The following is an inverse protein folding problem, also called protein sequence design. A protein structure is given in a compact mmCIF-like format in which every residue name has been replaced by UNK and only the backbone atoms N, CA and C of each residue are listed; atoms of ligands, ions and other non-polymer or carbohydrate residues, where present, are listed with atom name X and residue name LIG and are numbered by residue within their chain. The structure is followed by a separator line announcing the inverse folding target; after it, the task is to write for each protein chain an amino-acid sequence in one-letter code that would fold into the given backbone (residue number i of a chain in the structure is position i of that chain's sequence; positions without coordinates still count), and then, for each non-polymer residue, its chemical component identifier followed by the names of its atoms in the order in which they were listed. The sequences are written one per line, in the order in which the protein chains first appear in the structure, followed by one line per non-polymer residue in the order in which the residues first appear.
data_IF_724507668605
#
_entry.id   IF_724507668605
#
_cell.length_a   1.000
_cell.length_b   1.000
_cell.length_c   1.000
_cell.angle_alpha   90.00
_cell.angle_beta   90.00
_cell.angle_gamma   90.00
#
_symmetry.space_group_name_H-M   'P 1'
#
loop_
_entity.id
_entity.type
_entity.pdbx_description
1 polymer ?
#
# COMPACT_ATOMS: atom_id res chain seq x y z
N UNK A 1 21.61 -31.81 -14.84
CA UNK A 1 20.75 -31.87 -13.19
C UNK A 1 19.20 -31.73 -13.48
N UNK A 2 17.97 -32.74 -13.77
CA UNK A 2 16.55 -32.33 -13.21
C UNK A 2 16.35 -31.71 -12.52
N UNK A 3 15.68 -30.23 -12.27
CA UNK A 3 15.37 -29.70 -11.22
C UNK A 3 14.24 -30.16 -10.67
N UNK A 4 14.10 -30.10 -9.08
CA UNK A 4 13.24 -31.17 -8.20
C UNK A 4 12.11 -29.87 -8.21
N UNK A 5 10.39 -30.29 -8.34
CA UNK A 5 9.89 -29.50 -7.72
C UNK A 5 9.44 -30.21 -6.75
N UNK A 6 8.90 -28.46 -5.72
CA UNK A 6 8.54 -29.07 -4.24
C UNK A 6 7.39 -28.38 -4.11
N UNK A 7 6.15 -28.87 -3.04
CA UNK A 7 5.36 -28.29 -3.09
C UNK A 7 4.78 -28.64 -1.51
N UNK A 8 4.39 -27.40 -1.05
CA UNK A 8 4.35 -27.46 0.77
C UNK A 8 3.40 -26.61 0.66
N UNK A 9 2.40 -27.04 2.43
CA UNK A 9 1.06 -26.05 2.59
C UNK A 9 2.14 -24.86 4.04
N UNK A 10 1.53 -23.83 3.98
CA UNK A 10 1.86 -23.07 4.90
C UNK A 10 0.41 -21.97 5.20
N UNK A 11 0.72 -21.29 6.55
CA UNK A 11 -0.84 -21.18 6.79
C UNK A 11 0.04 -19.34 7.17
N UNK A 12 -0.64 -18.40 6.73
CA UNK A 12 -0.43 -16.85 7.43
C UNK A 12 -1.51 -16.64 8.27
N UNK A 13 -1.06 -16.17 9.38
CA UNK A 13 -2.08 -15.44 10.04
C UNK A 13 -1.90 -14.03 10.27
N UNK A 14 -2.91 -13.42 10.11
CA UNK A 14 -3.16 -11.92 9.43
C UNK A 14 -4.09 -11.28 10.61
N UNK A 15 -3.43 -10.49 11.47
CA UNK A 15 -4.43 -9.82 12.62
C UNK A 15 -5.14 -8.17 11.92
N UNK A 16 -6.30 -8.47 10.89
CA UNK A 16 -6.84 -7.64 10.69
C UNK A 16 -7.69 -6.53 12.26
N UNK A 17 -7.67 -5.27 11.62
CA UNK A 17 -8.32 -4.32 12.48
C UNK A 17 -10.00 -4.47 12.00
N UNK A 18 -11.06 -5.01 12.57
CA UNK A 18 -12.51 -4.99 12.61
C UNK A 18 -12.84 -3.99 13.39
N UNK A 19 -11.94 -2.72 14.32
CA UNK A 19 -12.97 -2.05 15.01
C UNK A 19 -12.01 -0.43 14.99
N UNK A 20 -12.07 0.56 14.39
CA UNK A 20 -11.87 2.66 15.10
C UNK A 20 -12.28 2.60 15.86
N UNK A 21 -11.54 3.58 16.66
CA UNK A 21 -12.58 4.03 17.79
C UNK A 21 -13.20 5.31 16.81
N UNK A 22 -14.42 5.65 17.47
CA UNK A 22 -15.43 6.08 16.70
C UNK A 22 -16.50 5.53 15.31
N UNK A 23 -15.97 4.93 14.36
CA UNK A 23 -16.75 4.14 13.53
C UNK A 23 -18.10 3.48 13.61
N UNK A 24 -18.67 3.96 14.66
CA UNK A 24 -20.19 3.54 14.35
C UNK A 24 -21.25 3.76 13.29
N UNK A 25 -20.88 4.80 12.73
CA UNK A 25 -21.61 5.02 11.42
C UNK A 25 -21.13 4.17 9.98
N UNK A 26 -19.56 4.14 9.83
CA UNK A 26 -18.85 3.39 8.55
C UNK A 26 -18.80 2.38 8.80
N UNK A 27 -18.65 1.96 10.18
CA UNK A 27 -18.38 -0.12 10.13
C UNK A 27 -18.60 -0.78 9.33
N UNK A 28 -20.17 -0.74 9.01
CA UNK A 28 -20.46 -1.09 7.65
C UNK A 28 -19.70 -1.54 6.44
N UNK A 29 -19.56 -0.26 6.17
CA UNK A 29 -18.52 0.18 4.96
C UNK A 29 -16.97 -0.45 5.00
N UNK A 30 -16.34 -0.43 6.51
CA UNK A 30 -15.07 -1.45 6.47
C UNK A 30 -14.89 -2.42 6.77
N UNK A 31 -16.11 -2.86 7.66
CA UNK A 31 -16.74 -4.59 7.31
C UNK A 31 -16.66 -5.03 6.15
N UNK A 32 -17.23 -4.43 5.11
CA UNK A 32 -17.52 -4.83 3.27
C UNK A 32 -15.93 -4.98 2.69
N UNK A 33 -15.42 -3.88 2.91
CA UNK A 33 -14.33 -3.60 2.40
C UNK A 33 -13.26 -4.81 2.77
N UNK A 34 -13.11 -4.92 4.37
CA UNK A 34 -12.37 -5.92 4.94
C UNK A 34 -12.95 -7.91 4.41
N UNK A 35 -14.10 -7.71 4.34
CA UNK A 35 -14.88 -9.15 3.79
C UNK A 35 -14.49 -8.92 2.08
N UNK A 36 -14.38 -8.23 1.02
CA UNK A 36 -14.49 -7.61 -0.02
C UNK A 36 -12.59 -8.28 -0.29
N UNK A 37 -11.76 -7.87 0.59
CA UNK A 37 -10.35 -7.71 0.69
C UNK A 37 -10.14 -9.93 0.57
N UNK A 38 -10.67 -9.93 1.93
CA UNK A 38 -10.51 -11.16 2.22
C UNK A 38 -11.24 -12.50 1.37
N UNK A 39 -11.96 -11.88 0.74
CA UNK A 39 -13.14 -12.86 -0.05
C UNK A 39 -11.58 -12.77 -1.74
N UNK A 40 -10.81 -11.49 -2.12
CA UNK A 40 -10.34 -11.51 -3.38
C UNK A 40 -9.01 -12.09 -2.88
N UNK A 41 -8.75 -12.10 -2.27
CA UNK A 41 -7.19 -12.82 -1.63
C UNK A 41 -7.37 -14.81 -2.50
N UNK A 42 -8.07 -14.95 -2.43
CA UNK A 42 -8.09 -16.33 -3.12
C UNK A 42 -7.85 -16.17 -4.64
N UNK A 43 -8.10 -15.30 -5.51
CA UNK A 43 -7.96 -15.06 -6.86
C UNK A 43 -6.56 -14.06 -6.89
N UNK A 44 -6.47 -12.84 -6.26
CA UNK A 44 -5.22 -12.23 -5.98
C UNK A 44 -3.84 -13.01 -5.85
N UNK A 45 -4.37 -13.59 -4.87
CA UNK A 45 -2.05 -14.40 -4.28
C UNK A 45 -2.02 -15.08 -5.26
N UNK A 46 -2.76 -15.83 -6.38
CA UNK A 46 -1.69 -16.42 -7.42
C UNK A 46 -1.83 -15.66 -8.97
N UNK A 47 -2.23 -14.23 -8.99
CA UNK A 47 -1.54 -13.69 -9.68
C UNK A 47 -0.62 -13.11 -9.31
N UNK A 48 -0.45 -12.61 -8.17
CA UNK A 48 0.85 -11.99 -7.73
C UNK A 48 2.13 -12.75 -7.65
N UNK A 49 1.72 -14.04 -7.29
CA UNK A 49 2.50 -15.09 -6.78
C UNK A 49 1.77 -16.32 -7.57
N UNK A 50 2.50 -16.61 -8.29
CA UNK A 50 2.12 -18.07 -9.36
C UNK A 50 2.51 -19.20 -8.45
N UNK A 51 3.63 -18.78 -7.54
CA UNK A 51 3.97 -20.11 -7.02
C UNK A 51 2.87 -20.18 -5.75
N UNK A 52 1.84 -19.62 -5.62
CA UNK A 52 0.41 -19.67 -4.25
C UNK A 52 -0.10 -20.56 -5.15
N UNK A 53 -0.99 -21.31 -4.43
CA UNK A 53 -2.55 -21.73 -5.04
C UNK A 53 -3.20 -22.29 -3.99
N UNK A 54 -4.38 -22.65 -4.43
CA UNK A 54 -5.23 -23.53 -3.59
C UNK A 54 -5.39 -23.03 -2.33
N UNK A 55 -5.79 -21.69 -2.13
CA UNK A 55 -5.86 -20.58 -1.10
C UNK A 55 -7.22 -21.33 -0.27
N UNK A 56 -7.16 -21.44 1.01
CA UNK A 56 -8.34 -21.30 1.54
C UNK A 56 -7.75 -19.97 2.91
N UNK A 57 -9.50 -19.17 3.61
CA UNK A 57 -9.50 -18.27 4.38
C UNK A 57 -9.85 -19.33 5.42
N UNK A 58 -9.77 -18.88 6.76
CA UNK A 58 -10.47 -19.52 8.13
C UNK A 58 -10.19 -18.48 8.86
N UNK A 59 -11.45 -17.64 9.89
CA UNK A 59 -11.34 -17.18 11.07
C UNK A 59 -11.28 -17.66 12.52
N UNK A 60 -10.64 -19.23 12.56
CA UNK A 60 -10.60 -19.71 13.43
C UNK A 60 -9.01 -19.35 13.74
N UNK A 61 -8.94 -18.66 15.08
CA UNK A 61 -7.65 -18.29 15.86
C UNK A 61 -6.13 -19.64 15.67
N UNK A 62 -5.27 -19.46 15.67
CA UNK A 62 -4.27 -20.63 15.87
C UNK A 62 -4.09 -21.36 17.20
N UNK A 63 -3.79 -22.59 16.92
CA UNK A 63 -3.14 -23.37 17.83
C UNK A 63 -2.70 -22.88 18.96
N UNK A 64 -3.10 -22.96 20.37
CA UNK A 64 -2.14 -22.42 21.39
C UNK A 64 -0.84 -21.88 20.99
N UNK A 65 -0.15 -22.24 20.57
CA UNK A 65 1.61 -22.32 19.89
C UNK A 65 1.69 -20.72 19.25
N UNK A 66 0.85 -20.94 18.12
CA UNK A 66 0.64 -19.54 17.21
C UNK A 66 0.23 -18.25 18.01
N UNK A 67 -0.88 -18.29 18.78
CA UNK A 67 -1.48 -17.38 19.35
C UNK A 67 -0.78 -16.71 20.64
N UNK A 68 0.00 -17.70 21.39
CA UNK A 68 1.13 -17.13 22.53
C UNK A 68 2.23 -16.53 21.60
N UNK A 69 2.97 -17.04 20.13
CA UNK A 69 3.57 -16.13 19.42
C UNK A 69 3.12 -14.87 18.97
N UNK A 70 1.97 -14.89 18.54
CA UNK A 70 1.49 -13.28 18.30
C UNK A 70 1.16 -12.81 19.04
N UNK A 71 0.70 -12.97 20.40
CA UNK A 71 0.25 -12.24 21.63
C UNK A 71 1.91 -11.66 21.80
N UNK A 72 3.38 -12.01 22.01
CA UNK A 72 4.16 -12.27 22.37
C UNK A 72 4.93 -10.60 21.82
N UNK A 73 4.57 -10.54 20.28
CA UNK A 73 5.31 -9.97 19.25
C UNK A 73 4.44 -8.49 18.69
N UNK A 74 3.07 -8.83 19.83
CA UNK A 74 2.21 -7.70 19.37
C UNK A 74 1.06 -7.51 20.34
N UNK A 75 1.34 -7.21 21.54
CA UNK A 75 -0.01 -6.57 22.65
C UNK A 75 -1.50 -6.39 22.05
N UNK A 76 -1.41 -5.68 20.50
CA UNK A 76 -2.60 -5.27 20.08
C UNK A 76 -3.36 -6.76 19.56
N UNK A 77 -2.81 -7.65 19.43
CA UNK A 77 -3.47 -9.24 19.07
C UNK A 77 -4.68 -9.36 19.77
N UNK A 78 -4.10 -9.21 21.25
CA UNK A 78 -5.35 -9.27 22.22
C UNK A 78 -6.47 -8.88 22.67
N UNK A 79 -5.87 -7.41 21.77
CA UNK A 79 -7.02 -6.56 21.98
C UNK A 79 -8.59 -6.85 20.83
N UNK A 80 -9.24 -6.59 21.51
CA UNK A 80 -10.98 -6.90 20.52
C UNK A 80 -11.19 -6.13 19.51
N UNK A 81 -10.11 -4.67 18.80
CA UNK A 81 -9.75 -4.41 18.26
C UNK A 81 -9.29 -5.20 16.53
N UNK A 82 -8.70 -6.47 16.74
CA UNK A 82 -8.44 -7.43 15.52
C UNK A 82 -9.35 -8.42 15.42
N UNK A 83 -9.50 -9.03 14.41
CA UNK A 83 -9.65 -10.10 13.95
C UNK A 83 -8.93 -10.95 13.42
N UNK A 84 -8.21 -12.11 13.73
CA UNK A 84 -6.94 -13.49 13.31
C UNK A 84 -7.77 -14.31 12.30
N UNK A 85 -6.87 -13.63 11.06
CA UNK A 85 -7.82 -14.86 9.94
C UNK A 85 -6.42 -15.15 9.35
N UNK A 86 -6.43 -16.99 8.93
CA UNK A 86 -5.53 -17.72 8.70
C UNK A 86 -6.20 -18.20 7.05
N UNK A 87 -4.64 -17.66 6.30
CA UNK A 87 -4.81 -17.73 5.22
C UNK A 87 -3.81 -18.87 4.58
N UNK A 88 -4.40 -20.44 4.27
CA UNK A 88 -3.62 -21.19 4.29
C UNK A 88 -3.27 -21.46 2.80
N UNK A 89 -2.19 -21.57 2.50
CA UNK A 89 -1.68 -22.28 0.40
C UNK A 89 -1.34 -23.06 0.26
N UNK A 90 -1.24 -23.55 -0.78
CA UNK A 90 -0.40 -24.58 -1.46
C UNK A 90 0.76 -23.77 -1.98
N UNK A 91 1.99 -23.70 -1.77
CA UNK A 91 3.04 -23.27 -2.65
C UNK A 91 4.14 -23.97 -3.18
N UNK A 92 4.23 -24.32 -4.36
CA UNK A 92 4.66 -25.08 -5.08
C UNK A 92 6.04 -24.30 -5.69
N UNK A 93 7.04 -24.70 -5.85
CA UNK A 93 8.66 -23.88 -6.17
C UNK A 93 9.67 -24.78 -6.57
N UNK A 94 10.67 -24.49 -7.19
CA UNK A 94 11.39 -25.48 -8.06
C UNK A 94 12.87 -25.00 -7.38
N UNK A 95 13.24 -26.22 -6.98
CA UNK A 95 14.66 -26.12 -5.92
C UNK A 95 15.76 -26.14 -7.22
N UNK A 96 16.59 -25.26 -7.14
CA UNK A 96 18.10 -24.58 -7.91
C UNK A 96 19.22 -25.68 -7.64
N UNK A 97 19.21 -26.34 -6.20
CA UNK A 97 20.71 -26.11 -5.71
C UNK A 97 20.98 -27.31 -6.25
N UNK A 98 21.83 -26.87 -6.56
CA UNK A 98 22.88 -28.34 -7.23
C UNK A 98 23.24 -29.67 -6.71
N UNK A 99 22.96 -29.70 -5.24
CA UNK A 99 23.12 -30.71 -4.26
C UNK A 99 22.68 -31.26 -3.94
N UNK A 100 21.94 -32.44 -4.01
CA UNK A 100 20.78 -33.18 -3.07
C UNK A 100 21.06 -33.73 -2.14
N UNK A 101 22.55 -34.46 -2.42
CA UNK A 101 23.35 -35.26 -1.25
C UNK A 101 23.74 -34.50 0.10
N UNK A 102 23.37 -32.96 0.46
CA UNK A 102 23.10 -32.46 1.63
C UNK A 102 21.81 -32.54 2.00
N UNK A 103 21.42 -33.76 2.97
CA UNK A 103 19.95 -34.14 3.57
C UNK A 103 19.10 -32.79 3.69
N UNK A 104 18.38 -32.18 2.58
CA UNK A 104 18.13 -30.18 3.24
C UNK A 104 17.35 -30.41 4.43
N UNK A 105 17.51 -29.76 5.16
CA UNK A 105 16.63 -29.67 6.17
C UNK A 105 15.55 -29.13 5.51
N UNK A 106 14.53 -29.72 6.19
CA UNK A 106 12.70 -29.60 6.20
C UNK A 106 12.75 -28.31 6.04
N UNK A 107 12.88 -27.82 7.30
CA UNK A 107 13.14 -26.89 7.67
C UNK A 107 13.43 -25.35 6.74
N UNK A 108 14.28 -25.50 5.60
CA UNK A 108 14.90 -24.68 4.64
C UNK A 108 13.54 -24.66 3.67
N UNK A 109 12.95 -26.15 3.42
CA UNK A 109 11.81 -26.05 2.15
C UNK A 109 10.76 -25.19 2.44
N UNK A 110 10.50 -25.27 3.99
CA UNK A 110 9.39 -24.79 4.60
C UNK A 110 9.27 -23.10 4.34
N UNK A 111 10.81 -22.44 5.30
CA UNK A 111 11.10 -21.60 4.67
C UNK A 111 11.18 -20.37 3.71
N UNK A 112 11.32 -21.24 2.38
CA UNK A 112 11.29 -21.24 1.28
C UNK A 112 9.44 -21.07 1.06
N UNK A 113 8.74 -21.77 1.36
CA UNK A 113 7.15 -21.77 1.38
C UNK A 113 6.34 -20.50 1.88
N UNK A 114 7.37 -20.24 2.99
CA UNK A 114 6.65 -19.09 3.90
C UNK A 114 7.36 -18.00 3.20
N UNK A 115 8.31 -17.67 2.73
CA UNK A 115 8.97 -16.63 1.86
C UNK A 115 7.71 -16.51 0.52
N UNK A 116 7.19 -16.89 -0.13
CA UNK A 116 6.87 -17.26 -1.07
C UNK A 116 5.39 -16.19 -0.40
N UNK A 117 4.61 -17.09 0.21
CA UNK A 117 3.40 -16.42 0.71
C UNK A 117 2.91 -15.31 1.38
N UNK A 118 4.19 -14.95 2.24
CA UNK A 118 4.78 -13.68 2.95
C UNK A 118 4.39 -12.82 2.14
N UNK A 119 5.27 -12.92 0.83
CA UNK A 119 5.66 -11.44 0.05
C UNK A 119 4.59 -11.35 -0.68
N UNK A 120 3.65 -12.69 -1.71
CA UNK A 120 2.56 -12.50 -2.07
C UNK A 120 1.55 -11.56 -1.26
N UNK A 121 1.27 -11.91 0.13
CA UNK A 121 0.43 -11.27 0.97
C UNK A 121 1.00 -9.41 1.53
N UNK A 122 2.57 -9.23 1.38
CA UNK A 122 2.68 -8.22 1.54
C UNK A 122 2.61 -7.37 0.49
N UNK A 123 2.75 -7.72 -0.85
CA UNK A 123 2.03 -7.40 -2.27
C UNK A 123 0.72 -7.13 -2.37
N UNK A 124 -0.01 -7.74 -2.11
CA UNK A 124 -1.62 -7.60 -1.90
C UNK A 124 -2.07 -6.41 -0.29
N UNK A 125 -1.43 -6.54 0.57
CA UNK A 125 -1.87 -5.49 1.55
C UNK A 125 -1.37 -3.89 0.80
N UNK A 126 -0.16 -3.80 0.10
CA UNK A 126 0.23 -2.60 -0.88
C UNK A 126 -0.86 -2.17 -1.35
N UNK A 127 -1.15 -3.31 -2.21
CA UNK A 127 -2.35 -3.09 -3.33
C UNK A 127 -3.49 -2.60 -2.99
N UNK A 128 -4.04 -3.36 -1.92
CA UNK A 128 -5.20 -3.13 -1.07
C UNK A 128 -5.33 -1.77 -0.43
N UNK A 129 -4.37 -1.05 -0.76
CA UNK A 129 -5.07 0.52 -0.52
C UNK A 129 -5.21 1.42 -1.68
N UNK A 130 -5.04 0.78 -3.29
CA UNK A 130 -5.61 0.99 -4.44
C UNK A 130 -7.55 1.01 -4.59
N UNK A 131 -7.16 -0.36 -3.68
CA UNK A 131 -9.24 -0.87 -4.08
C UNK A 131 -9.66 -0.22 -3.19
N UNK A 132 -9.26 -0.53 -1.87
CA UNK A 132 -9.79 -0.11 -0.70
C UNK A 132 -9.12 1.41 0.32
N UNK A 133 -8.54 2.40 -0.01
CA UNK A 133 -7.84 3.09 0.35
C UNK A 133 -8.52 3.39 2.05
N UNK A 134 -7.16 3.48 3.01
CA UNK A 134 -8.08 3.87 4.28
C UNK A 134 -8.73 2.76 5.14
N UNK A 135 -9.12 1.53 4.73
CA UNK A 135 -9.73 0.62 5.25
C UNK A 135 -8.75 -0.34 6.18
N UNK A 136 -7.89 -1.42 4.94
CA UNK A 136 -7.12 -2.18 5.45
C UNK A 136 -6.15 -1.94 5.88
N UNK A 137 -6.30 -2.06 7.61
CA UNK A 137 -4.95 -2.29 8.52
C UNK A 137 -4.57 -3.40 9.54
N UNK A 138 -3.26 -3.51 8.92
CA UNK A 138 -2.99 -5.12 9.98
C UNK A 138 -1.85 -4.66 10.91
N UNK A 139 -2.25 -5.44 11.96
CA UNK A 139 -0.42 -5.66 12.95
C UNK A 139 0.40 -6.41 12.52
N UNK A 140 1.49 -6.80 12.87
CA UNK A 140 2.35 -7.76 12.57
C UNK A 140 1.80 -9.39 12.54
N UNK A 141 1.94 -9.84 11.02
CA UNK A 141 1.52 -11.18 10.82
C UNK A 141 2.57 -12.45 10.77
N UNK A 142 2.01 -13.29 11.02
CA UNK A 142 2.74 -14.67 10.80
C UNK A 142 2.78 -15.51 9.84
N UNK A 143 3.64 -16.09 9.33
CA UNK A 143 3.46 -17.14 8.42
C UNK A 143 4.13 -18.58 9.12
N UNK A 144 3.20 -19.73 9.44
CA UNK A 144 3.52 -20.97 9.87
C UNK A 144 3.77 -22.20 9.02
N UNK A 145 3.67 -23.28 9.38
CA UNK A 145 3.76 -25.14 9.07
C UNK A 145 3.75 -25.21 10.53
N UNK A 146 2.08 -25.81 10.57
CA UNK A 146 1.70 -26.19 11.77
C UNK A 146 1.79 -25.27 12.87
N UNK A 147 2.70 -26.13 13.98
CA UNK A 147 2.56 -24.99 15.16
C UNK A 147 4.21 -24.19 15.07
N UNK A 148 4.96 -24.46 14.00
CA UNK A 148 6.56 -23.54 13.83
C UNK A 148 5.85 -22.30 12.98
N UNK A 149 6.74 -21.33 14.09
CA UNK A 149 6.49 -20.21 13.15
C UNK A 149 7.78 -19.68 12.24
N UNK A 150 7.74 -19.71 10.47
CA UNK A 150 8.63 -19.76 10.33
C UNK A 150 9.41 -18.06 9.51
N UNK A 151 7.97 -17.12 9.37
CA UNK A 151 8.29 -16.19 8.69
C UNK A 151 7.56 -14.65 9.45
N UNK A 152 7.87 -13.36 9.78
CA UNK A 152 6.89 -12.23 10.60
C UNK A 152 6.37 -11.48 8.84
N UNK A 153 5.21 -11.18 8.76
CA UNK A 153 4.83 -10.70 7.79
C UNK A 153 4.68 -8.92 8.61
N UNK A 154 4.90 -7.94 8.03
CA UNK A 154 5.03 -6.84 8.41
C UNK A 154 3.78 -6.00 8.72
N UNK A 155 3.32 -5.19 9.58
CA UNK A 155 2.69 -4.16 10.33
C UNK A 155 2.05 -3.64 8.77
N UNK A 156 1.10 -3.63 8.14
CA UNK A 156 0.32 -2.30 7.19
C UNK A 156 -0.43 -1.43 7.97
N UNK A 157 0.15 0.11 8.07
CA UNK A 157 -0.47 1.05 8.03
C UNK A 157 -1.83 1.54 6.97
N UNK A 158 -2.90 1.85 7.26
CA UNK A 158 -3.70 2.26 6.01
C UNK A 158 -3.44 3.93 6.11
N UNK A 159 -4.17 4.42 4.97
CA UNK A 159 -4.20 5.75 4.82
C UNK A 159 -5.09 6.61 5.76
N UNK A 160 -5.07 7.59 6.79
CA UNK A 160 -5.99 7.49 7.10
C UNK A 160 -6.92 8.66 6.49
N UNK A 161 -5.88 9.32 5.60
CA UNK A 161 -6.53 11.07 5.33
C UNK A 161 -7.34 10.31 3.99
N UNK A 162 -7.81 8.71 3.64
CA UNK A 162 -8.63 7.94 2.89
C UNK A 162 -9.67 7.26 3.39
N UNK A 163 -9.45 7.02 4.92
CA UNK A 163 -10.44 6.75 5.68
C UNK A 163 -12.07 7.01 4.43
N UNK A 164 -13.18 6.02 5.16
CA UNK A 164 -14.66 6.54 4.69
C UNK A 164 -15.22 7.40 4.99
N UNK A 165 -14.51 7.63 6.40
CA UNK A 165 -15.50 9.28 6.94
C UNK A 165 -14.77 10.35 6.87
N UNK A 166 -13.07 10.32 6.04
CA UNK A 166 -12.91 11.23 5.67
C UNK A 166 -13.27 11.62 4.43
N UNK A 167 -13.69 10.87 3.56
CA UNK A 167 -14.31 11.14 2.11
C UNK A 167 -15.61 11.74 1.88
N UNK A 168 -15.62 13.00 1.20
CA UNK A 168 -16.65 13.10 1.18
C UNK A 168 -17.59 13.35 -0.74
N UNK A 169 -18.99 13.41 -1.04
CA UNK A 169 -19.28 12.96 -2.16
C UNK A 169 -18.23 14.23 -3.04
N UNK A 170 -18.07 15.28 -2.71
CA UNK A 170 -17.07 16.69 -3.67
C UNK A 170 -16.23 16.71 -3.37
N UNK A 171 -15.01 15.34 -2.62
CA UNK A 171 -14.06 16.11 -2.54
C UNK A 171 -12.86 15.87 -3.75
N UNK A 172 -11.99 16.43 -3.68
CA UNK A 172 -11.17 17.01 -5.26
C UNK A 172 -9.50 15.99 -4.66
N UNK A 173 -9.35 15.29 -5.31
CA UNK A 173 -9.91 14.43 -6.31
C UNK A 173 -10.39 13.64 -5.68
N UNK A 174 -11.27 12.97 -6.74
CA UNK A 174 -12.17 11.76 -6.30
C UNK A 174 -11.40 10.47 -5.79
N UNK A 175 -11.66 9.42 -4.91
CA UNK A 175 -11.28 8.43 -4.02
C UNK A 175 -12.32 7.31 -4.48
N UNK A 176 -11.91 6.56 -4.73
CA UNK A 176 -12.73 5.41 -5.44
C UNK A 176 -12.70 4.06 -4.25
N UNK A 177 -13.55 3.27 -4.37
CA UNK A 177 -12.98 1.77 -4.21
C UNK A 177 -13.26 0.63 -5.53
N UNK A 178 -12.26 0.21 -5.53
CA UNK A 178 -12.36 -0.33 -7.10
C UNK A 178 -12.08 -1.96 -6.34
N UNK A 179 -12.53 -2.46 -7.71
CA UNK A 179 -12.22 -4.45 -7.93
C UNK A 179 -10.59 -4.60 -7.54
N UNK A 180 -10.95 -5.24 -6.39
CA UNK A 180 -8.93 -5.78 -5.79
C UNK A 180 -8.64 -6.54 -6.75
N UNK A 181 -9.19 -7.33 -7.99
CA UNK A 181 -8.68 -8.53 -8.72
C UNK A 181 -8.46 -7.45 -10.05
N UNK A 182 -8.85 -6.19 -10.31
CA UNK A 182 -8.96 -5.45 -11.33
C UNK A 182 -7.02 -4.84 -11.04
N UNK A 183 -7.30 -4.56 -9.59
CA UNK A 183 -6.15 -4.26 -9.28
C UNK A 183 -4.71 -4.92 -9.60
N UNK A 184 -4.59 -6.07 -9.00
CA UNK A 184 -3.66 -7.26 -8.99
C UNK A 184 -3.43 -7.47 -10.72
N UNK A 185 -4.58 -7.73 -11.68
CA UNK A 185 -4.43 -7.74 -12.51
C UNK A 185 -3.41 -6.71 -13.80
N UNK A 186 -4.07 -5.73 -13.17
CA UNK A 186 -3.26 -4.02 -13.98
C UNK A 186 -1.92 -4.30 -13.36
N UNK A 187 -1.61 -4.31 -11.74
CA UNK A 187 -0.30 -3.98 -11.27
C UNK A 187 0.61 -4.85 -12.29
N UNK A 188 0.34 -6.70 -12.01
CA UNK A 188 0.94 -6.92 -13.13
C UNK A 188 1.37 -7.02 -14.65
N UNK A 189 0.49 -6.68 -14.80
CA UNK A 189 0.42 -6.02 -16.40
C UNK A 189 1.41 -4.54 -16.43
N UNK A 190 1.75 -4.10 -15.75
CA UNK A 190 2.70 -3.40 -15.99
C UNK A 190 4.07 -3.72 -15.02
N UNK A 191 4.63 -5.11 -14.80
CA UNK A 191 5.44 -5.70 -14.29
C UNK A 191 5.84 -5.34 -12.64
N UNK A 192 4.67 -4.92 -11.98
CA UNK A 192 5.13 -4.59 -10.50
C UNK A 192 5.72 -6.09 -10.15
N UNK A 193 6.82 -5.82 -9.15
CA UNK A 193 7.85 -7.53 -8.66
C UNK A 193 8.46 -7.64 -9.88
N UNK A 194 8.06 -7.58 -10.78
CA UNK A 194 9.10 -8.37 -11.52
C UNK A 194 10.69 -7.78 -11.87
N UNK A 195 10.87 -6.36 -11.57
CA UNK A 195 12.03 -5.40 -11.70
C UNK A 195 12.68 -5.21 -10.11
N UNK A 196 13.68 -4.93 -9.56
CA UNK A 196 13.85 -4.03 -8.49
C UNK A 196 13.89 -2.73 -9.02
N UNK A 197 13.65 -2.26 -10.02
CA UNK A 197 14.06 -0.82 -10.63
C UNK A 197 12.37 -0.49 -11.26
N UNK A 198 11.64 0.64 -10.93
CA UNK A 198 11.11 1.39 -11.66
C UNK A 198 11.29 1.73 -13.05
N UNK A 199 10.83 1.69 -14.26
CA UNK A 199 11.34 2.19 -15.19
C UNK A 199 10.49 2.92 -16.03
N UNK A 200 9.26 2.77 -16.22
CA UNK A 200 8.53 3.47 -16.81
C UNK A 200 7.98 4.70 -15.93
N UNK A 201 7.02 5.80 -16.37
CA UNK A 201 6.23 6.90 -15.83
C UNK A 201 5.42 6.17 -14.30
N UNK A 202 4.45 5.05 -14.89
CA UNK A 202 3.61 4.44 -13.98
C UNK A 202 4.27 4.12 -12.96
N UNK A 203 5.56 3.31 -13.33
CA UNK A 203 5.99 2.15 -12.07
C UNK A 203 6.66 3.01 -11.16
N UNK A 204 6.93 4.27 -11.91
CA UNK A 204 8.20 5.28 -10.65
C UNK A 204 6.89 5.81 -9.80
N UNK A 205 5.33 6.29 -10.42
CA UNK A 205 4.62 6.71 -9.82
C UNK A 205 4.15 5.53 -8.25
N UNK A 206 3.70 4.21 -8.69
CA UNK A 206 3.55 3.18 -7.91
C UNK A 206 4.96 2.97 -6.88
N UNK A 207 6.04 2.74 -6.98
CA UNK A 207 6.93 2.68 -6.05
C UNK A 207 7.06 3.75 -5.44
N UNK A 208 6.69 5.37 -5.47
CA UNK A 208 6.89 6.25 -5.11
C UNK A 208 5.79 5.89 -4.22
N UNK A 209 4.61 5.37 -4.59
CA UNK A 209 3.38 5.04 -3.61
C UNK A 209 3.53 3.94 -2.68
N UNK A 210 4.10 3.36 -3.06
CA UNK A 210 4.56 1.67 -1.92
C UNK A 210 5.47 2.31 -0.78
N UNK A 211 6.67 3.27 -1.27
CA UNK A 211 7.19 4.17 0.07
C UNK A 211 6.13 4.72 0.76
N UNK A 212 5.04 5.91 0.28
CA UNK A 212 4.22 6.46 0.93
C UNK A 212 3.37 5.24 2.10
N UNK A 213 3.28 4.43 1.70
CA UNK A 213 2.53 3.40 2.40
C UNK A 213 3.31 2.90 3.69
N UNK A 214 4.57 2.20 3.20
CA UNK A 214 5.76 2.25 4.43
C UNK A 214 5.63 3.12 5.69
N UNK A 215 5.43 3.98 5.03
CA UNK A 215 5.79 5.23 6.13
C UNK A 215 4.28 5.13 6.84
N UNK A 216 4.73 5.45 8.38
CA UNK A 216 3.79 5.59 9.27
C UNK A 216 3.43 7.21 9.31
N UNK A 217 2.17 7.47 10.26
CA UNK A 217 1.70 8.63 10.42
C UNK A 217 2.64 9.37 11.03
N UNK A 218 3.59 9.22 11.54
CA UNK A 218 4.99 10.25 12.29
C UNK A 218 5.80 10.87 10.78
N UNK A 219 5.48 11.00 9.63
CA UNK A 219 6.65 10.35 8.43
C UNK A 219 6.04 12.05 7.59
N UNK A 220 5.33 12.69 8.26
CA UNK A 220 4.64 13.56 7.08
C UNK A 220 5.41 14.14 5.73
N UNK A 221 6.53 14.50 6.78
CA UNK A 221 7.73 15.06 5.21
C UNK A 221 8.11 14.42 4.59
N UNK A 222 8.38 13.45 4.72
CA UNK A 222 8.80 11.87 3.60
C UNK A 222 7.80 11.67 3.08
N UNK A 223 6.66 11.55 3.87
CA UNK A 223 5.53 11.20 2.69
C UNK A 223 4.80 12.13 1.96
N UNK A 224 4.88 13.79 2.28
CA UNK A 224 4.61 14.51 1.15
C UNK A 224 5.95 14.76 0.26
N UNK A 225 7.38 14.22 0.85
CA UNK A 225 8.40 14.28 -0.33
C UNK A 225 8.04 13.30 -1.58
N UNK A 226 7.71 12.06 -0.85
CA UNK A 226 7.81 10.56 -1.73
C UNK A 226 6.33 11.04 -2.70
N UNK A 227 4.91 11.54 -2.33
CA UNK A 227 4.22 11.69 -2.73
C UNK A 227 4.85 12.85 -3.99
N UNK A 228 5.18 13.60 -3.71
CA UNK A 228 5.61 14.97 -4.77
C UNK A 228 6.22 14.02 -5.50
N UNK A 229 7.27 13.14 -5.40
CA UNK A 229 8.38 12.21 -6.39
C UNK A 229 7.23 11.91 -7.35
N UNK A 230 6.47 10.91 -7.08
CA UNK A 230 5.17 9.93 -7.58
C UNK A 230 4.99 10.98 -8.83
N UNK A 231 3.92 12.09 -8.11
CA UNK A 231 3.21 13.21 -9.10
C UNK A 231 4.53 13.50 -9.79
N UNK A 232 5.74 14.31 -10.00
CA UNK A 232 6.45 14.79 -10.99
C UNK A 232 7.31 13.72 -11.75
N UNK A 233 7.00 11.93 -10.99
CA UNK A 233 7.35 11.40 -12.10
C UNK A 233 6.38 10.57 -13.50
N UNK A 234 5.25 11.06 -12.85
CA UNK A 234 4.15 11.23 -13.73
C UNK A 234 3.54 11.98 -14.40
N UNK A 235 3.69 13.18 -14.28
CA UNK A 235 3.15 14.48 -15.02
C UNK A 235 4.31 15.18 -15.36
N UNK A 236 5.72 15.30 -15.00
CA UNK A 236 6.36 16.18 -15.49
C UNK A 236 7.77 15.27 -16.33
N UNK A 237 8.37 16.12 -17.48
CA UNK A 237 9.37 15.73 -18.13
C UNK A 237 10.50 15.81 -17.73
N UNK A 238 11.12 16.83 -16.33
CA UNK A 238 12.13 16.69 -15.60
C UNK A 238 13.19 17.86 -15.88
N UNK A 239 12.46 18.81 -17.51
CA UNK A 239 12.74 19.80 -17.74
C UNK A 239 11.66 21.10 -18.13
N UNK A 240 12.30 22.37 -17.97
CA UNK A 240 11.29 23.62 -17.83
C UNK A 240 10.49 23.69 -16.28
N UNK A 241 9.71 23.97 -16.83
CA UNK A 241 8.50 24.61 -15.45
C UNK A 241 7.75 22.97 -14.72
N UNK A 242 8.57 22.80 -13.75
CA UNK A 242 7.54 21.22 -13.26
C UNK A 242 6.73 21.50 -12.61
N UNK A 243 6.30 22.63 -11.88
CA UNK A 243 4.86 23.31 -10.76
C UNK A 243 4.14 23.46 -12.26
N UNK A 244 4.45 24.37 -13.24
CA UNK A 244 3.21 24.48 -13.93
C UNK A 244 2.99 22.88 -14.93
N UNK A 245 4.26 22.18 -15.16
CA UNK A 245 3.40 20.63 -16.30
C UNK A 245 2.59 20.24 -14.84
N UNK A 246 3.23 19.77 -13.57
CA UNK A 246 2.51 19.07 -12.57
C UNK A 246 0.80 19.78 -12.64
N UNK A 247 0.74 21.05 -12.33
CA UNK A 247 -0.76 21.55 -12.17
C UNK A 247 -1.77 21.52 -13.33
N UNK A 248 -1.09 21.68 -14.55
CA UNK A 248 -1.71 21.70 -15.93
C UNK A 248 -1.94 20.26 -16.10
N UNK A 249 -0.87 19.25 -15.79
CA UNK A 249 -1.40 17.81 -16.33
C UNK A 249 -2.19 17.18 -15.63
N UNK A 250 -2.11 17.93 -14.29
CA UNK A 250 -3.38 17.15 -13.44
C UNK A 250 -4.23 17.33 -13.34
N UNK A 251 -4.60 18.61 -14.26
CA UNK A 251 -6.40 19.15 -13.91
C UNK A 251 -6.51 18.86 -15.51
N UNK A 252 -6.02 18.21 -16.37
CA UNK A 252 -5.82 17.46 -17.44
C UNK A 252 -6.38 16.14 -17.00
N UNK A 253 -5.83 15.72 -16.16
CA UNK A 253 -5.84 13.76 -15.53
C UNK A 253 -6.86 13.71 -14.62
N UNK A 254 -7.02 15.07 -13.60
CA UNK A 254 -8.02 14.32 -13.07
C UNK A 254 -9.44 15.35 -12.79
N UNK A 255 -9.33 16.29 -13.83
CA UNK A 255 -10.48 17.26 -14.00
C UNK A 255 -10.03 18.38 -13.23
N UNK A 256 -11.00 19.46 -13.51
CA UNK A 256 -10.34 21.13 -12.66
C UNK A 256 -10.58 20.82 -11.20
N UNK A 257 -9.54 21.31 -10.35
CA UNK A 257 -10.55 21.68 -8.94
C UNK A 257 -11.38 22.10 -8.81
N UNK A 258 -12.86 22.25 -7.88
CA UNK A 258 -13.56 23.52 -8.22
C UNK A 258 -13.24 24.63 -7.53
N UNK A 259 -12.11 24.28 -6.59
CA UNK A 259 -11.86 25.84 -5.51
C UNK A 259 -10.78 26.29 -6.22
N UNK A 260 -10.35 26.37 -7.52
CA UNK A 260 -9.55 26.95 -8.45
C UNK A 260 -7.80 27.40 -7.75
N UNK A 261 -7.58 26.45 -6.21
CA UNK A 261 -6.65 26.92 -5.78
C UNK A 261 -5.79 26.61 -6.35
N UNK A 262 -4.67 27.23 -5.88
CA UNK A 262 -2.66 27.05 -6.48
C UNK A 262 -2.22 26.17 -6.06
N UNK A 263 -2.42 24.88 -5.39
CA UNK A 263 -2.56 23.33 -5.10
C UNK A 263 -1.08 23.19 -5.24
N UNK A 264 -0.73 23.03 -6.30
CA UNK A 264 0.40 22.74 -6.33
C UNK A 264 1.65 23.54 -6.50
N UNK A 265 0.93 24.24 -6.16
CA UNK A 265 2.36 25.61 -5.90
C UNK A 265 2.22 25.71 -4.06
N UNK A 266 1.55 25.32 -3.69
CA UNK A 266 1.06 25.55 -2.17
C UNK A 266 2.27 24.13 -1.17
N UNK A 267 1.65 22.83 -2.42
CA UNK A 267 2.69 21.39 -2.28
C UNK A 267 4.56 22.17 -2.78
N UNK A 268 4.24 22.55 -3.65
CA UNK A 268 5.94 22.63 -3.72
C UNK A 268 6.41 23.55 -2.82
N UNK A 269 6.02 24.43 -1.92
CA UNK A 269 6.93 25.49 -0.76
C UNK A 269 6.37 24.64 0.48
N UNK A 270 5.43 24.50 0.52
CA UNK A 270 5.48 23.01 1.75
C UNK A 270 6.66 22.15 1.62
N UNK A 271 6.74 21.56 0.31
CA UNK A 271 7.91 20.65 0.36
C UNK A 271 9.61 21.35 0.41
N UNK A 272 9.34 22.22 0.01
CA UNK A 272 10.69 23.34 -0.16
C UNK A 272 11.27 23.98 1.61
N UNK A 273 9.86 23.95 2.14
CA UNK A 273 10.41 24.39 3.74
C UNK A 273 10.97 23.21 4.23
N UNK A 274 10.19 22.01 3.82
CA UNK A 274 10.52 20.75 4.83
C UNK A 274 12.20 20.52 4.54
N UNK A 275 12.41 20.38 3.54
CA UNK A 275 13.45 19.65 2.54
C UNK A 275 14.76 20.90 2.71
N UNK A 276 14.69 22.32 2.98
CA UNK A 276 15.77 23.00 3.28
C UNK A 276 15.54 23.45 4.48
N UNK A 277 14.74 23.19 5.36
CA UNK A 277 15.07 23.10 7.35
C UNK A 277 14.27 24.81 7.37
N UNK A 278 13.19 24.86 6.70
CA UNK A 278 12.66 26.06 7.06
C UNK A 278 11.71 25.39 8.04
N UNK A 279 11.03 24.36 7.95
CA UNK A 279 9.88 23.66 8.55
C UNK A 279 10.41 23.12 9.94
N UNK A 280 9.65 24.09 11.14
CA UNK A 280 9.65 23.42 12.10
C UNK A 280 9.79 21.40 12.44
N UNK A 281 10.74 21.11 13.19
CA UNK A 281 10.83 19.61 13.43
C UNK A 281 10.50 19.38 14.97
N UNK A 282 9.69 18.37 15.10
CA UNK A 282 9.34 18.43 17.10
C UNK A 282 10.95 17.02 16.69
N UNK A 283 10.91 16.99 18.17
CA UNK A 283 11.91 15.95 18.47
C UNK A 283 11.40 14.94 18.62
N UNK A 284 12.08 13.46 18.28
CA UNK A 284 11.80 12.00 18.45
C UNK A 284 10.54 11.69 19.59
N UNK A 285 11.46 12.61 20.75
CA UNK A 285 10.62 12.22 21.85
C UNK A 285 9.69 12.97 22.54
N UNK A 286 9.76 14.09 21.70
CA UNK A 286 8.85 15.04 22.42
C UNK A 286 7.36 15.05 21.57
N UNK A 287 6.13 14.68 22.57
CA UNK A 287 4.56 14.35 22.51
C UNK A 287 4.24 16.15 22.55
N UNK A 288 5.12 17.35 22.59
CA UNK A 288 4.89 18.76 22.79
C UNK A 288 3.16 18.81 22.14
N UNK A 289 2.53 19.53 22.61
CA UNK A 289 1.35 19.65 21.91
C UNK A 289 1.44 21.35 21.26
N UNK A 290 1.80 21.15 19.77
CA UNK A 290 2.23 23.06 19.56
C UNK A 290 1.74 23.96 20.06
N UNK A 291 2.27 25.03 19.69
CA UNK A 291 1.76 26.25 20.49
C UNK A 291 0.65 26.82 19.04
N UNK A 292 -0.79 27.29 19.92
CA UNK A 292 -1.42 27.38 18.35
C UNK A 292 -0.78 27.97 17.32
N UNK A 293 0.09 28.83 17.26
CA UNK A 293 1.01 29.58 15.72
C UNK A 293 1.92 28.13 15.10
N UNK A 294 2.15 27.31 15.68
CA UNK A 294 2.06 26.11 15.47
C UNK A 294 1.42 24.79 14.89
N UNK A 295 0.30 24.73 15.59
CA UNK A 295 -0.42 24.08 15.25
C UNK A 295 -1.39 24.38 13.22
N UNK A 296 -1.68 25.52 13.71
CA UNK A 296 -1.97 26.34 12.06
C UNK A 296 -1.18 25.79 11.11
N UNK A 297 -0.21 25.79 11.69
CA UNK A 297 0.99 25.81 10.72
C UNK A 297 1.24 23.88 10.21
N UNK A 298 1.02 23.44 11.24
CA UNK A 298 1.35 22.07 11.22
C UNK A 298 0.10 21.49 10.64
N UNK A 299 -0.94 21.92 10.81
CA UNK A 299 -2.48 21.70 10.33
C UNK A 299 -2.46 21.66 8.63
N UNK A 300 -1.94 22.72 8.18
CA UNK A 300 -1.49 23.43 7.17
C UNK A 300 -0.82 22.25 6.11
N UNK A 301 0.31 21.77 6.62
CA UNK A 301 1.50 21.08 6.17
C UNK A 301 0.77 19.67 6.12
N UNK A 302 -0.25 19.12 6.96
CA UNK A 302 -0.67 17.75 6.93
C UNK A 302 -1.71 17.71 5.97
N UNK A 303 -2.92 19.04 5.95
CA UNK A 303 -3.37 19.36 4.79
C UNK A 303 -2.82 19.19 3.44
N UNK A 304 -1.91 19.26 3.42
CA UNK A 304 -0.45 18.99 2.08
C UNK A 304 -0.12 18.22 2.27
N UNK A 305 -0.22 17.05 2.91
CA UNK A 305 0.54 15.74 2.87
C UNK A 305 -0.61 14.92 2.28
N UNK A 306 -1.79 14.74 2.81
CA UNK A 306 -2.90 14.48 3.06
C UNK A 306 -3.36 14.63 1.30
N UNK A 307 -3.69 16.10 0.66
CA UNK A 307 -4.05 16.33 -0.70
C UNK A 307 -3.08 16.03 -1.90
N UNK A 308 -1.59 15.69 -1.44
CA UNK A 308 -0.77 15.13 -2.41
C UNK A 308 -0.67 13.81 -2.55
N UNK A 309 -0.97 12.74 -1.34
CA UNK A 309 -1.11 11.33 -1.16
C UNK A 309 -2.86 10.85 -1.92
N UNK A 310 -3.41 12.11 -1.55
CA UNK A 310 -5.02 11.70 -1.96
C UNK A 310 -4.75 12.08 -4.01
N UNK A 311 -3.94 12.79 -4.46
CA UNK A 311 -3.58 13.19 -5.64
C UNK A 311 -3.17 11.95 -6.33
N UNK A 312 -1.76 11.06 -5.86
CA UNK A 312 -0.84 10.36 -5.94
C UNK A 312 -2.31 9.00 -6.19
N UNK A 313 -2.57 8.83 -5.17
CA UNK A 313 -3.53 7.78 -5.17
C UNK A 313 -4.66 7.89 -6.72
N UNK A 314 -5.69 9.30 -6.81
CA UNK A 314 -6.13 8.87 -7.48
C UNK A 314 -5.67 9.02 -9.11
N UNK A 315 -4.41 9.35 -9.11
CA UNK A 315 -3.40 9.37 -10.16
C UNK A 315 -3.53 7.74 -10.56
N UNK A 316 -2.99 6.93 -9.89
CA UNK A 316 -3.16 5.58 -10.14
C UNK A 316 -4.63 4.81 -9.89
N UNK A 317 -5.34 5.35 -9.46
CA UNK A 317 -6.50 4.75 -9.64
C UNK A 317 -7.15 4.95 -10.81
N UNK A 318 -6.85 6.34 -11.50
CA UNK A 318 -7.66 6.20 -12.80
C UNK A 318 -6.83 5.47 -13.98
N UNK A 319 -5.17 5.23 -13.37
CA UNK A 319 -4.66 4.27 -14.45
C UNK A 319 -5.05 3.39 -13.88
N UNK A 320 -5.24 2.62 -12.95
CA UNK A 320 -6.05 1.33 -13.19
C UNK A 320 -7.37 0.97 -14.48
N UNK A 321 -8.57 2.25 -13.93
CA UNK A 321 -9.80 1.98 -13.81
C UNK A 321 -9.62 2.08 -15.76
N UNK A 322 -8.78 2.97 -16.61
CA UNK A 322 -8.37 2.99 -17.97
C UNK A 322 -7.33 2.07 -18.48
N UNK A 323 -6.69 0.98 -17.37
CA UNK A 323 -5.94 -0.02 -17.45
C UNK A 323 -4.75 0.73 -18.21
N UNK A 324 -4.21 2.37 -18.19
CA UNK A 324 -2.89 2.89 -18.20
C UNK A 324 -1.79 1.94 -18.63
N UNK A 325 -1.21 2.09 -18.96
CA UNK A 325 0.52 0.75 -18.68
C UNK A 325 1.83 1.97 -18.82
N UNK A 326 1.80 2.86 -19.39
CA UNK A 326 2.91 4.21 -19.39
C UNK A 326 1.87 5.12 -19.65
N UNK A 327 2.24 6.60 -19.87
CA UNK A 327 1.88 8.07 -20.36
C UNK A 327 2.86 9.13 -20.67
N UNK A 328 2.38 8.95 -22.10
CA UNK A 328 3.30 10.13 -22.68
C UNK A 328 2.68 11.59 -22.93
N UNK A 329 3.31 12.53 -22.35
CA UNK A 329 2.72 14.00 -22.51
C UNK A 329 3.04 14.52 -23.75
N UNK A 330 2.29 14.63 -24.36
CA UNK A 330 1.93 15.72 -25.79
C UNK A 330 1.28 17.24 -25.71
N UNK A 331 2.00 18.31 -26.03
CA UNK A 331 1.23 19.12 -25.76
C UNK A 331 0.91 19.44 -27.26
N UNK A 332 -0.26 18.89 -28.19
CA UNK A 332 -0.29 19.51 -29.22
C UNK A 332 -1.17 20.72 -29.49
N UNK A 333 -0.65 21.56 -29.94
CA UNK A 333 -1.46 23.20 -30.78
C UNK A 333 -2.39 22.56 -31.30
N UNK A 334 -3.61 22.55 -31.31
CA UNK A 334 -4.56 22.85 -32.20
C UNK A 334 -4.65 23.94 -32.78
N UNK A 335 -4.94 24.05 -33.90
CA UNK A 335 -4.70 25.49 -34.46
C UNK A 335 -6.58 25.38 -35.25
N UNK A 336 -7.00 25.89 -34.67
CA UNK A 336 -8.38 26.00 -35.24
C UNK A 336 -8.42 26.62 -36.73
N UNK A 337 -8.76 26.19 -37.67
CA UNK A 337 -9.39 27.03 -38.82
C UNK A 337 -10.12 28.11 -39.08
#
# INVERSE_FOLDING_TARGET
MTPISHTKIVTAWLPIRSTIFDDDVHSEAVDSCIQSFLIALLEVLPILAPEVSAISISDEPPEKGGMAYLARNSSLITSPLFDIYGITATVSFVDTRNNPESGCDMSYLDAIAAHYLEKALSLALQLSELAYPGTIYTSEGLVTDGNVALMEIEKKHFLSCCHPSELTQNDWPEIKFIDFNLVAVWAKSIGFSESSFATTRVQRTLAAFTHVLGLGWRHDGETLFRSMQGLESFYCDGIGDLRRQLSHKCQMWLGANPEKLNIVGHLYDLRSKFIHGAAKMQYWHDVSDPWEEDNKTMEHFSDGVELATKILLSTLQRCILESVKDVNWSYEYQTTK
#
